data_IF_481967049388
#
_entry.id   IF_481967049388
#
_cell.length_a   1.000
_cell.length_b   1.000
_cell.length_c   1.000
_cell.angle_alpha   90.00
_cell.angle_beta   90.00
_cell.angle_gamma   90.00
#
_symmetry.space_group_name_H-M   'P 1'
#
loop_
_entity.id
_entity.type
_entity.pdbx_description
1 polymer ?
#
# COMPACT_ATOMS: atom_id res chain seq x y z
N UNK A 1 -30.12 44.66 -15.77
CA UNK A 1 -29.33 44.05 -14.19
C UNK A 1 -28.85 42.38 -14.87
N UNK A 2 -27.37 42.21 -15.45
CA UNK A 2 -26.78 40.91 -16.01
C UNK A 2 -26.42 40.37 -14.54
N UNK A 3 -27.33 39.11 -14.06
CA UNK A 3 -26.71 37.95 -12.90
C UNK A 3 -25.17 37.55 -13.89
N UNK A 4 -23.95 38.20 -13.73
CA UNK A 4 -23.32 36.83 -14.02
C UNK A 4 -23.40 35.87 -13.33
N UNK A 5 -23.43 34.87 -13.62
CA UNK A 5 -23.29 33.49 -13.75
C UNK A 5 -21.89 33.07 -13.14
N UNK A 6 -21.59 33.17 -12.15
CA UNK A 6 -20.49 32.70 -10.93
C UNK A 6 -20.19 31.45 -11.78
N UNK A 7 -18.82 30.66 -12.34
CA UNK A 7 -18.57 29.71 -13.09
C UNK A 7 -18.66 28.70 -12.00
N UNK A 8 -19.44 27.45 -12.06
CA UNK A 8 -19.08 26.63 -10.76
C UNK A 8 -17.18 26.44 -10.74
N UNK A 9 -17.07 26.51 -8.90
CA UNK A 9 -16.11 26.43 -8.48
C UNK A 9 -15.54 24.59 -8.75
N UNK A 10 -14.75 24.54 -9.83
CA UNK A 10 -14.33 23.16 -9.90
C UNK A 10 -13.71 22.36 -8.97
N UNK A 11 -14.44 21.41 -7.77
CA UNK A 11 -14.05 21.21 -6.81
C UNK A 11 -12.40 20.21 -7.05
N UNK A 12 -11.46 20.58 -7.06
CA UNK A 12 -10.25 19.15 -7.11
C UNK A 12 -10.06 18.29 -5.61
N UNK A 13 -10.83 18.65 -4.98
CA UNK A 13 -11.32 17.26 -4.23
C UNK A 13 -11.48 15.71 -4.49
N UNK A 14 -12.25 15.49 -5.43
CA UNK A 14 -12.45 14.30 -5.75
C UNK A 14 -11.27 13.84 -7.35
N UNK A 15 -10.65 14.53 -7.54
CA UNK A 15 -9.89 14.43 -8.71
C UNK A 15 -8.44 13.37 -7.91
N UNK A 16 -8.31 12.47 -8.75
CA UNK A 16 -7.68 11.51 -7.84
C UNK A 16 -6.60 12.09 -8.17
N UNK A 17 -5.08 12.40 -8.02
CA UNK A 17 -3.52 12.56 -8.48
C UNK A 17 -2.39 12.07 -7.79
N UNK A 18 -1.07 11.84 -8.05
CA UNK A 18 -0.26 11.50 -7.65
C UNK A 18 0.54 11.55 -6.19
N UNK A 19 -0.23 12.76 -6.08
CA UNK A 19 -0.01 13.54 -4.90
C UNK A 19 -0.42 12.72 -3.97
N UNK A 20 -2.31 12.91 -4.07
CA UNK A 20 -3.21 12.22 -2.80
C UNK A 20 -2.57 11.00 -2.92
N UNK A 21 -2.43 9.91 -4.25
CA UNK A 21 -1.85 8.52 -4.02
C UNK A 21 -1.06 8.29 -2.77
N UNK A 22 0.18 9.44 -3.08
CA UNK A 22 1.25 9.36 -2.59
C UNK A 22 1.20 9.83 -0.67
N UNK A 23 0.87 10.86 -0.26
CA UNK A 23 0.23 11.41 1.04
C UNK A 23 -0.59 10.10 1.77
N UNK A 24 -1.32 9.57 0.59
CA UNK A 24 -1.92 8.42 1.71
C UNK A 24 -1.46 7.46 2.07
N UNK A 25 -0.66 6.80 0.84
CA UNK A 25 0.30 5.52 1.10
C UNK A 25 2.02 5.98 2.25
N UNK A 26 1.92 7.39 2.06
CA UNK A 26 3.46 7.90 3.52
C UNK A 26 2.24 7.90 5.02
N UNK A 27 0.97 8.08 4.53
CA UNK A 27 0.43 8.57 6.22
C UNK A 27 0.03 6.99 6.76
N UNK A 28 -0.69 6.56 5.69
CA UNK A 28 -0.72 4.96 6.20
C UNK A 28 0.19 3.89 7.14
N UNK A 29 1.43 4.52 5.76
CA UNK A 29 2.84 3.77 6.01
C UNK A 29 3.46 3.81 7.77
N UNK A 30 3.33 5.12 8.29
CA UNK A 30 4.06 5.96 8.94
C UNK A 30 2.88 5.32 10.36
N UNK A 31 1.54 5.36 10.23
CA UNK A 31 0.79 4.61 11.13
C UNK A 31 1.18 3.42 11.64
N UNK A 32 1.50 2.39 10.49
CA UNK A 32 1.69 1.16 10.65
C UNK A 32 3.40 0.81 11.32
N UNK A 33 3.86 1.87 11.07
CA UNK A 33 5.67 1.69 11.43
C UNK A 33 5.34 1.86 12.50
N UNK A 34 4.04 3.15 13.03
CA UNK A 34 3.85 3.51 14.87
C UNK A 34 3.33 1.87 15.47
N UNK A 35 2.58 1.52 14.86
CA UNK A 35 1.76 0.19 15.28
C UNK A 35 3.10 -1.00 15.61
N UNK A 36 3.94 -0.63 14.92
CA UNK A 36 4.57 -2.02 14.96
C UNK A 36 6.13 -1.94 15.71
N UNK A 37 6.21 -0.48 16.04
CA UNK A 37 7.71 0.10 16.39
C UNK A 37 8.08 -0.35 17.68
N UNK A 38 9.30 -0.74 17.95
CA UNK A 38 10.09 -1.83 19.04
C UNK A 38 8.99 -0.78 20.57
N UNK A 39 8.71 -1.31 21.32
CA UNK A 39 8.40 -0.65 22.49
C UNK A 39 7.01 -0.32 22.47
N UNK A 40 6.39 0.42 21.50
CA UNK A 40 4.98 1.00 21.42
C UNK A 40 4.13 0.37 21.86
N UNK A 41 4.07 -0.94 21.29
CA UNK A 41 2.56 -1.76 22.03
C UNK A 41 2.82 -1.70 23.82
N UNK A 42 4.20 -1.79 24.10
CA UNK A 42 3.94 -2.17 25.88
C UNK A 42 3.78 -0.74 26.24
N UNK A 43 4.20 0.64 25.53
CA UNK A 43 3.71 2.18 26.32
C UNK A 43 2.15 2.30 25.91
N UNK A 44 2.00 2.47 24.74
CA UNK A 44 0.46 2.89 24.65
C UNK A 44 -0.61 1.75 24.37
N UNK A 45 -0.33 0.18 24.64
CA UNK A 45 -1.31 -0.79 25.27
C UNK A 45 -1.44 -1.32 23.27
N UNK A 46 -2.54 -2.39 23.43
CA UNK A 46 -3.21 -3.21 22.33
C UNK A 46 -4.17 -2.18 21.40
N UNK A 47 -4.98 -1.58 22.43
CA UNK A 47 -6.11 -0.77 21.70
C UNK A 47 -5.38 0.54 21.02
N UNK A 48 -4.25 1.10 21.56
CA UNK A 48 -3.93 2.41 20.53
C UNK A 48 -3.06 1.24 19.55
N UNK A 49 -2.20 0.81 19.44
CA UNK A 49 -1.65 -0.64 17.93
C UNK A 49 -2.71 -0.71 17.50
N UNK A 50 -3.56 -1.08 17.66
CA UNK A 50 -5.37 -1.69 16.95
C UNK A 50 -5.49 -0.37 15.79
N UNK A 51 -5.91 0.57 16.69
CA UNK A 51 -6.63 1.91 16.17
C UNK A 51 -5.26 2.65 15.24
N UNK A 52 -3.96 2.58 15.45
CA UNK A 52 -3.12 2.97 14.33
C UNK A 52 -3.24 2.05 13.36
N UNK A 53 -3.34 0.66 13.45
CA UNK A 53 -3.60 -0.46 12.11
C UNK A 53 -4.48 -0.08 11.10
N UNK A 54 -5.84 0.45 12.05
CA UNK A 54 -7.20 0.28 11.45
C UNK A 54 -7.39 1.58 10.90
N UNK A 55 -6.39 2.84 11.39
CA UNK A 55 -6.64 4.36 10.42
C UNK A 55 -5.28 4.02 9.48
N UNK A 56 -4.50 3.43 9.70
CA UNK A 56 -3.28 3.28 8.74
C UNK A 56 -3.97 2.84 7.53
N UNK A 57 -4.94 1.16 7.47
CA UNK A 57 -5.61 0.52 6.22
C UNK A 57 -6.45 1.26 5.68
N UNK A 58 -7.22 2.43 6.26
CA UNK A 58 -7.76 2.96 5.95
C UNK A 58 -7.09 3.95 4.62
N UNK A 59 -6.52 4.75 5.28
CA UNK A 59 -5.15 5.62 4.53
C UNK A 59 -4.51 4.26 3.38
N UNK A 60 -4.17 3.29 3.48
CA UNK A 60 -3.46 2.41 1.90
C UNK A 60 -4.91 2.07 1.70
N UNK A 61 -6.02 1.63 1.63
CA UNK A 61 -7.15 1.52 0.55
C UNK A 61 -7.63 2.28 -0.17
N UNK A 62 -7.59 3.99 0.60
CA UNK A 62 -7.85 5.04 0.04
C UNK A 62 -7.06 5.29 -1.28
N UNK A 63 -5.45 5.00 -1.07
CA UNK A 63 -4.28 5.40 -1.51
C UNK A 63 -4.01 4.33 -3.26
N UNK A 64 -4.94 3.18 -2.59
CA UNK A 64 -4.76 1.97 -3.70
C UNK A 64 -5.63 2.32 -4.55
N UNK A 65 -6.92 2.81 -4.39
CA UNK A 65 -7.77 3.07 -4.74
C UNK A 65 -7.59 4.17 -5.94
N UNK A 66 -7.24 5.27 -5.21
CA UNK A 66 -6.51 6.30 -5.93
C UNK A 66 -5.27 5.68 -7.26
N UNK A 67 -4.40 5.09 -6.81
CA UNK A 67 -3.57 4.14 -7.89
C UNK A 67 -4.35 2.99 -8.77
N UNK A 68 -5.03 2.88 -8.68
CA UNK A 68 -5.97 1.72 -9.27
C UNK A 68 -7.00 2.47 -10.37
N UNK A 69 -7.73 3.77 -10.25
CA UNK A 69 -7.67 4.51 -11.11
C UNK A 69 -6.89 5.43 -11.92
N UNK A 70 -5.57 5.68 -11.41
CA UNK A 70 -4.62 6.20 -12.00
C UNK A 70 -4.16 5.42 -12.99
N UNK A 71 -3.81 4.16 -13.02
CA UNK A 71 -3.67 3.05 -13.59
C UNK A 71 -4.19 2.79 -14.82
N UNK A 72 -5.36 3.35 -15.00
CA UNK A 72 -5.63 3.52 -16.58
C UNK A 72 -6.37 2.42 -16.54
N UNK A 73 -6.93 2.08 -17.80
CA UNK A 73 -7.60 1.24 -18.78
C UNK A 73 -7.11 -0.46 -18.11
N UNK A 74 -7.96 -1.13 -18.06
CA UNK A 74 -7.71 -2.80 -17.83
C UNK A 74 -6.91 -3.08 -18.94
N UNK A 75 -7.16 -3.36 -20.18
CA UNK A 75 -6.41 -3.92 -21.29
C UNK A 75 -5.66 -2.76 -22.52
N UNK A 76 -4.61 -3.57 -23.07
CA UNK A 76 -3.76 -2.77 -24.20
C UNK A 76 -4.20 -3.64 -25.72
N UNK A 77 -4.12 -3.27 -26.46
CA UNK A 77 -3.95 -3.57 -27.73
C UNK A 77 -2.65 -4.58 -27.92
N UNK A 78 -2.62 -5.62 -28.54
CA UNK A 78 -0.98 -6.16 -29.06
C UNK A 78 -1.53 -6.92 -30.41
N UNK A 79 -0.43 -7.21 -31.23
CA UNK A 79 -0.47 -7.29 -32.46
C UNK A 79 -0.03 -9.20 -32.48
N UNK A 80 -0.48 -9.79 -31.19
CA UNK A 80 -0.16 -11.30 -31.33
C UNK A 80 -1.13 -11.52 -30.17
N UNK A 81 -1.49 -12.89 -30.23
CA UNK A 81 -2.48 -13.51 -29.47
C UNK A 81 -3.78 -13.06 -30.15
N UNK A 82 -4.63 -12.77 -29.16
CA UNK A 82 -6.03 -12.67 -29.19
C UNK A 82 -6.37 -11.06 -29.76
N UNK A 83 -5.14 -9.99 -29.70
CA UNK A 83 -4.82 -8.98 -29.86
C UNK A 83 -5.53 -7.91 -28.97
N UNK A 84 -5.58 -8.64 -27.88
CA UNK A 84 -5.46 -7.67 -26.92
C UNK A 84 -4.93 -8.53 -25.10
N UNK A 85 -4.25 -7.67 -24.50
CA UNK A 85 -3.21 -7.85 -23.06
C UNK A 85 -3.49 -7.14 -22.04
N UNK A 86 -3.70 -7.84 -21.04
CA UNK A 86 -4.34 -7.20 -19.35
C UNK A 86 -3.13 -6.23 -19.00
N UNK A 87 -3.37 -5.37 -18.96
CA UNK A 87 -1.91 -4.27 -18.44
C UNK A 87 -1.37 -4.43 -17.34
N UNK A 88 -0.11 -4.46 -17.16
CA UNK A 88 0.85 -4.77 -16.20
C UNK A 88 0.38 -4.28 -14.56
N UNK A 89 0.15 -2.87 -15.29
CA UNK A 89 0.14 -2.09 -14.31
C UNK A 89 -1.22 -1.39 -13.21
N UNK A 90 -2.16 -2.26 -14.37
CA UNK A 90 -3.46 -2.27 -13.92
C UNK A 90 -3.43 -3.97 -12.48
N UNK A 91 -2.99 -4.93 -13.65
CA UNK A 91 -2.86 -5.85 -12.43
C UNK A 91 -2.30 -5.69 -11.11
N UNK A 92 -1.32 -5.16 -11.62
CA UNK A 92 -0.58 -4.55 -10.14
C UNK A 92 -1.32 -3.73 -9.28
N UNK A 93 -1.69 -2.76 -9.62
CA UNK A 93 -2.72 -1.60 -8.70
C UNK A 93 -3.77 -2.52 -8.55
N UNK A 94 -4.62 -3.16 -9.38
CA UNK A 94 -5.99 -4.04 -8.79
C UNK A 94 -5.59 -5.06 -7.74
N UNK A 95 -4.66 -6.02 -8.09
CA UNK A 95 -4.36 -7.05 -6.89
C UNK A 95 -3.83 -5.82 -5.61
N UNK A 96 -3.03 -5.20 -5.54
CA UNK A 96 -2.28 -4.17 -4.57
C UNK A 96 -4.16 -3.31 -3.85
N UNK A 97 -4.79 -2.70 -4.25
CA UNK A 97 -6.04 -2.56 -4.12
C UNK A 97 -6.92 -3.60 -3.26
N UNK A 98 -7.09 -4.80 -3.35
CA UNK A 98 -7.94 -5.45 -3.22
C UNK A 98 -7.02 -6.30 -1.60
N UNK A 99 -5.60 -6.20 -1.93
CA UNK A 99 -4.97 -6.76 -0.85
C UNK A 99 -5.39 -5.61 0.37
N UNK A 100 -5.21 -4.32 0.19
CA UNK A 100 -5.66 -3.03 1.18
C UNK A 100 -6.50 -3.26 1.84
N UNK A 101 -7.76 -3.85 1.22
CA UNK A 101 -9.44 -4.20 1.68
C UNK A 101 -8.98 -4.98 2.50
N UNK A 102 -8.11 -6.02 2.27
CA UNK A 102 -7.91 -7.31 2.94
C UNK A 102 -7.22 -6.81 4.25
N UNK A 103 -6.73 -6.19 4.07
CA UNK A 103 -5.98 -5.24 5.53
C UNK A 103 -6.92 -4.80 6.20
N UNK A 104 -7.57 -3.77 5.70
CA UNK A 104 -8.82 -3.16 6.74
C UNK A 104 -10.01 -3.95 7.09
N UNK A 105 -10.34 -5.82 6.41
CA UNK A 105 -10.99 -6.26 7.08
C UNK A 105 -10.14 -7.20 8.57
N UNK A 106 -8.83 -7.03 8.24
CA UNK A 106 -7.99 -7.42 9.24
C UNK A 106 -7.82 -7.09 10.75
N UNK A 107 -7.48 -5.49 9.94
CA UNK A 107 -7.28 -4.34 11.31
C UNK A 107 -8.50 -3.60 11.91
N UNK A 108 -10.06 -4.10 10.93
CA UNK A 108 -11.57 -3.65 11.86
C UNK A 108 -11.71 -5.38 13.07
N UNK A 109 -11.28 -6.02 12.13
CA UNK A 109 -11.19 -7.48 12.92
C UNK A 109 -10.61 -7.61 14.54
N UNK A 110 -9.12 -7.02 14.13
CA UNK A 110 -8.28 -6.37 15.43
C UNK A 110 -9.10 -5.83 16.56
N UNK A 111 -10.15 -4.54 16.56
CA UNK A 111 -11.03 -3.92 16.89
C UNK A 111 -11.61 -4.58 17.86
N UNK A 112 -12.33 -5.71 17.82
CA UNK A 112 -13.49 -6.45 17.99
C UNK A 112 -13.29 -7.84 18.29
N UNK A 113 -11.92 -8.87 17.42
CA UNK A 113 -11.51 -10.06 18.08
C UNK A 113 -11.07 -10.01 19.34
N UNK A 114 -12.19 -10.86 20.55
CA UNK A 114 -12.03 -11.09 21.57
C UNK A 114 -11.22 -12.80 22.07
N UNK A 115 -11.82 -13.42 20.81
CA UNK A 115 -11.16 -14.85 21.07
C UNK A 115 -10.58 -15.63 20.14
N UNK A 116 -9.61 -16.51 20.45
CA UNK A 116 -8.48 -17.67 19.26
C UNK A 116 -9.01 -17.48 18.43
N UNK A 117 -10.10 -17.87 18.41
CA UNK A 117 -10.97 -18.59 16.72
C UNK A 117 -11.02 -17.54 15.77
N UNK A 118 -11.89 -16.09 16.44
CA UNK A 118 -11.61 -14.97 15.93
C UNK A 118 -10.42 -14.35 15.32
N UNK A 119 -9.65 -14.33 16.24
CA UNK A 119 -8.29 -13.98 15.55
C UNK A 119 -7.85 -14.81 14.82
N UNK A 120 -7.54 -16.18 14.69
CA UNK A 120 -7.61 -16.74 13.38
C UNK A 120 -7.87 -16.33 11.94
N UNK A 121 -9.01 -16.57 12.21
CA UNK A 121 -10.25 -16.36 10.94
C UNK A 121 -10.85 -14.85 10.60
N UNK A 122 -10.16 -14.17 11.25
CA UNK A 122 -10.62 -12.40 10.95
C UNK A 122 -10.03 -11.79 10.87
N UNK A 123 -8.13 -11.80 11.81
CA UNK A 123 -7.65 -11.01 11.91
C UNK A 123 -6.47 -11.83 10.82
N UNK A 124 -5.98 -12.91 10.78
CA UNK A 124 -4.74 -13.49 10.33
C UNK A 124 -5.04 -13.77 9.01
N UNK A 125 -6.21 -14.24 8.39
CA UNK A 125 -6.43 -14.93 7.07
C UNK A 125 -6.17 -13.73 6.42
N UNK A 126 -7.14 -12.59 6.81
CA UNK A 126 -7.26 -11.64 5.65
C UNK A 126 -6.05 -10.61 5.89
N UNK A 127 -5.06 -11.14 6.47
CA UNK A 127 -3.62 -10.35 6.68
C UNK A 127 -2.73 -11.21 6.10
N UNK A 128 -2.91 -12.53 5.81
CA UNK A 128 -1.91 -13.22 4.83
C UNK A 128 -2.46 -13.29 3.83
N UNK A 129 -3.57 -13.25 3.73
CA UNK A 129 -4.41 -13.23 2.10
C UNK A 129 -4.31 -11.84 1.72
N UNK A 130 -3.47 -10.34 2.04
CA UNK A 130 -3.44 -9.05 1.57
C UNK A 130 -1.68 -9.26 1.75
N UNK A 131 -1.17 -9.86 2.06
CA UNK A 131 0.65 -10.04 2.03
C UNK A 131 0.50 -10.37 0.68
N UNK A 132 -0.21 -12.07 0.67
CA UNK A 132 -0.36 -12.58 -0.89
C UNK A 132 -0.37 -11.66 -1.82
N UNK A 133 -1.30 -10.92 -2.19
CA UNK A 133 -1.97 -10.07 -2.94
C UNK A 133 -0.83 -8.79 -3.27
N UNK A 134 -0.31 -8.05 -1.78
CA UNK A 134 0.96 -7.43 -2.32
C UNK A 134 2.17 -7.99 -2.85
N UNK A 135 2.32 -8.93 -2.65
CA UNK A 135 3.64 -9.64 -3.54
C UNK A 135 3.24 -10.29 -4.52
N UNK A 136 2.28 -10.24 -5.19
CA UNK A 136 1.59 -10.75 -6.59
C UNK A 136 1.80 -9.00 -7.10
N UNK A 137 1.14 -7.89 -6.86
CA UNK A 137 1.44 -6.67 -6.87
C UNK A 137 2.53 -6.06 -7.33
N UNK A 138 3.93 -6.41 -6.50
CA UNK A 138 5.44 -6.12 -6.72
C UNK A 138 5.40 -6.67 -7.39
N UNK A 139 5.53 -8.08 -7.89
CA UNK A 139 5.82 -8.75 -9.03
C UNK A 139 5.51 -8.05 -10.64
N UNK A 140 4.59 -7.96 -10.45
CA UNK A 140 3.71 -7.28 -11.63
C UNK A 140 4.10 -6.30 -11.71
N UNK A 141 4.20 -5.39 -11.07
CA UNK A 141 5.34 -3.60 -11.04
C UNK A 141 6.39 -3.97 -11.47
N UNK A 142 7.51 -5.06 -10.88
CA UNK A 142 8.51 -4.91 -11.28
C UNK A 142 8.47 -5.39 -12.81
N UNK A 143 7.74 -6.25 -13.39
CA UNK A 143 7.59 -7.14 -14.78
C UNK A 143 7.25 -6.02 -15.66
N UNK A 144 6.15 -5.15 -15.07
CA UNK A 144 5.76 -4.01 -15.85
C UNK A 144 6.87 -3.07 -16.22
N UNK A 145 7.06 -2.49 -15.49
CA UNK A 145 8.74 -2.04 -14.74
C UNK A 145 9.50 -2.13 -16.37
N UNK A 146 9.64 -3.42 -15.81
CA UNK A 146 10.99 -3.88 -17.36
C UNK A 146 10.74 -3.79 -18.48
N UNK A 147 9.24 -3.75 -18.79
CA UNK A 147 9.00 -3.86 -19.90
C UNK A 147 8.83 -2.23 -20.72
N UNK A 148 8.74 -1.37 -19.93
CA UNK A 148 8.62 -0.29 -20.14
C UNK A 148 9.94 0.59 -20.72
N UNK A 149 10.92 0.07 -19.23
CA UNK A 149 11.76 0.87 -19.30
C UNK A 149 13.30 -0.35 -19.23
N UNK A 150 14.25 0.50 -19.05
CA UNK A 150 15.59 -0.77 -19.05
C UNK A 150 15.32 -1.17 -17.75
N UNK A 151 16.05 -2.75 -17.92
CA UNK A 151 16.13 -3.56 -16.80
C UNK A 151 16.84 -2.91 -15.41
N UNK A 152 17.68 -2.40 -15.78
CA UNK A 152 18.73 -1.32 -14.25
C UNK A 152 18.30 0.14 -14.54
N UNK A 153 18.16 1.24 -13.99
CA UNK A 153 18.27 2.36 -13.94
C UNK A 153 17.55 2.99 -12.79
N UNK A 154 19.30 2.85 -11.88
CA UNK A 154 19.00 3.59 -10.23
C UNK A 154 19.29 4.61 -11.12
N UNK A 155 19.22 5.57 -12.15
CA UNK A 155 18.76 6.85 -12.03
C UNK A 155 17.34 7.67 -11.90
N UNK A 156 16.37 6.69 -12.03
CA UNK A 156 14.96 6.87 -12.04
C UNK A 156 14.41 6.43 -10.57
N UNK A 157 13.50 7.93 -10.00
CA UNK A 157 12.96 7.89 -9.28
C UNK A 157 11.40 6.54 -9.24
N UNK A 158 11.39 6.09 -10.30
CA UNK A 158 10.45 5.08 -10.68
C UNK A 158 10.74 3.71 -10.10
N UNK A 159 11.87 4.03 -10.84
CA UNK A 159 12.66 2.35 -10.53
C UNK A 159 12.99 1.89 -9.18
N UNK A 160 13.56 3.01 -8.50
CA UNK A 160 13.45 2.48 -7.04
C UNK A 160 12.29 2.68 -6.15
N UNK A 161 11.30 3.47 -6.52
CA UNK A 161 9.68 2.78 -5.10
C UNK A 161 9.81 1.97 -5.86
N UNK A 162 9.82 0.94 -6.91
CA UNK A 162 9.03 -0.50 -7.41
C UNK A 162 10.26 -0.93 -6.95
N UNK A 163 11.12 -1.09 -6.94
CA UNK A 163 12.17 -2.07 -5.83
C UNK A 163 11.93 -2.35 -4.14
N UNK A 164 11.80 -0.91 -3.74
CA UNK A 164 11.77 -0.68 -2.27
C UNK A 164 10.26 -0.88 -2.08
N UNK A 165 9.61 -1.08 -2.79
CA UNK A 165 7.53 -1.50 -2.92
C UNK A 165 7.80 -3.07 -2.95
N UNK A 166 8.45 -3.53 -3.29
CA UNK A 166 9.12 -5.17 -3.62
C UNK A 166 8.83 -5.74 -2.07
N UNK A 167 10.08 -5.02 -1.75
CA UNK A 167 11.05 -5.32 -0.55
C UNK A 167 9.91 -5.12 0.55
N UNK A 168 9.05 -3.91 0.48
CA UNK A 168 8.10 -3.88 1.19
C UNK A 168 7.02 -5.12 1.87
N UNK A 169 6.55 -5.39 0.35
CA UNK A 169 5.59 -6.50 0.42
C UNK A 169 6.41 -7.69 1.04
N UNK A 170 7.42 -8.29 0.40
CA UNK A 170 8.07 -9.00 1.15
C UNK A 170 8.60 -9.09 2.27
N UNK A 171 8.70 -8.07 3.13
CA UNK A 171 8.33 -7.93 4.68
C UNK A 171 7.16 -7.91 5.16
N UNK A 172 6.53 -7.57 4.79
CA UNK A 172 5.28 -7.89 5.38
C UNK A 172 4.65 -9.41 4.87
N UNK A 173 5.14 -10.08 3.99
CA UNK A 173 5.02 -11.46 3.80
C UNK A 173 5.54 -12.82 4.99
N UNK A 174 6.52 -12.08 5.42
CA UNK A 174 7.57 -12.69 6.68
C UNK A 174 6.56 -12.43 7.53
N UNK A 175 6.60 -11.01 7.93
CA UNK A 175 5.17 -11.11 9.16
C UNK A 175 4.24 -11.56 9.47
N UNK A 176 3.55 -11.82 8.17
CA UNK A 176 1.88 -12.93 8.03
C UNK A 176 2.44 -13.98 8.90
N UNK A 177 3.43 -14.39 8.20
CA UNK A 177 4.17 -16.01 8.48
C UNK A 177 4.62 -15.70 9.99
N UNK A 178 5.09 -14.86 10.44
CA UNK A 178 5.45 -14.39 12.21
C UNK A 178 4.23 -14.73 12.52
N UNK A 179 3.20 -14.27 12.47
CA UNK A 179 1.37 -13.73 12.57
C UNK A 179 0.81 -14.75 12.83
N UNK A 180 1.63 -16.29 12.57
CA UNK A 180 0.78 -17.03 12.06
C UNK A 180 -0.14 -17.72 13.39
N UNK A 181 -1.12 -18.05 13.74
CA UNK A 181 -1.80 -18.52 15.18
C UNK A 181 -2.45 -20.05 15.29
N UNK A 182 -1.11 -20.63 15.67
CA UNK A 182 -1.71 -22.40 15.95
C UNK A 182 -3.01 -22.15 16.72
N UNK A 183 -3.44 -23.54 16.60
CA UNK A 183 -4.79 -24.05 17.13
C UNK A 183 -5.15 -23.55 18.65
N UNK A 184 -3.63 -23.64 19.30
CA UNK A 184 -3.53 -23.20 20.68
C UNK A 184 -3.31 -21.72 20.88
N UNK A 185 -4.30 -21.07 20.37
CA UNK A 185 -3.64 -19.38 20.64
C UNK A 185 -2.10 -18.72 20.56
N UNK A 186 -0.73 -19.77 20.56
CA UNK A 186 0.37 -19.02 20.05
C UNK A 186 0.76 -18.15 19.14
N UNK A 187 1.07 -17.57 18.93
CA UNK A 187 1.95 -16.97 18.05
C UNK A 187 3.01 -17.47 17.56
N UNK A 188 3.38 -17.85 16.05
CA UNK A 188 4.41 -18.05 15.87
C UNK A 188 5.87 -17.62 16.36
N UNK A 189 6.09 -16.34 15.69
CA UNK A 189 6.76 -15.43 16.26
C UNK A 189 6.03 -13.79 15.98
N UNK A 190 6.28 -13.76 17.39
CA UNK A 190 5.17 -12.30 17.40
C UNK A 190 6.45 -10.93 17.50
N UNK A 191 7.76 -11.33 17.60
CA UNK A 191 9.18 -10.38 17.42
C UNK A 191 9.11 -10.19 15.18
N UNK A 192 9.41 -11.79 15.08
CA UNK A 192 9.28 -11.42 13.51
C UNK A 192 8.34 -10.58 12.72
N UNK A 193 6.53 -10.64 13.51
CA UNK A 193 5.50 -10.37 12.77
C UNK A 193 5.75 -8.63 12.99
N UNK A 194 6.23 -8.04 14.10
CA UNK A 194 6.52 -6.70 14.18
C UNK A 194 7.44 -5.69 13.58
N UNK A 195 8.48 -7.00 13.35
CA UNK A 195 9.85 -6.43 12.58
C UNK A 195 9.56 -6.38 11.30
N UNK A 196 8.87 -7.51 10.44
CA UNK A 196 8.48 -8.14 9.21
C UNK A 196 7.32 -6.53 8.59
N UNK A 197 6.16 -6.24 9.84
CA UNK A 197 4.95 -4.85 9.79
C UNK A 197 6.14 -3.49 9.66
N UNK A 198 7.08 -3.69 10.32
CA UNK A 198 8.01 -2.26 10.82
C UNK A 198 8.71 -1.80 9.49
N UNK A 199 9.67 -3.05 9.16
CA UNK A 199 10.48 -2.97 8.20
C UNK A 199 9.63 -2.79 6.43
N UNK A 200 8.12 -3.31 6.19
CA UNK A 200 7.63 -3.19 5.33
C UNK A 200 7.19 -1.54 5.33
N UNK A 201 6.54 -1.50 6.78
CA UNK A 201 5.87 0.08 6.75
C UNK A 201 7.04 1.19 5.96
N UNK A 202 7.96 0.84 6.61
CA UNK A 202 9.39 2.08 5.84
C UNK A 202 10.03 2.06 4.64
N UNK A 203 9.45 0.53 4.20
CA UNK A 203 9.40 0.37 2.89
C UNK A 203 8.60 0.98 1.75
N UNK A 204 7.35 1.09 2.35
CA UNK A 204 6.32 1.53 1.59
C UNK A 204 6.33 3.06 2.05
N UNK A 205 6.32 3.73 2.83
CA UNK A 205 6.40 5.13 3.13
C UNK A 205 8.21 5.31 2.27
N UNK A 206 8.89 4.53 1.62
CA UNK A 206 10.09 5.61 0.57
C UNK A 206 9.93 5.28 -0.21
N UNK A 207 8.75 4.48 -0.46
CA UNK A 207 8.64 3.88 -2.26
C UNK A 207 7.30 5.04 -2.42
N UNK A 208 6.97 5.56 -1.53
CA UNK A 208 5.92 6.72 -1.86
C UNK A 208 6.59 7.88 -1.72
N UNK A 209 7.44 8.33 -1.19
CA UNK A 209 8.16 9.03 -0.78
C UNK A 209 9.43 9.39 -2.22
N UNK A 210 9.38 8.82 -2.40
CA UNK A 210 11.09 9.00 -3.40
C UNK A 210 9.76 9.36 -4.85
N UNK A 211 8.77 8.69 -4.82
CA UNK A 211 7.63 9.59 -6.98
C UNK A 211 6.89 10.66 -6.24
N UNK A 212 7.08 11.25 -4.77
CA UNK A 212 6.25 12.44 -4.42
C UNK A 212 6.62 13.69 -5.32
N UNK A 213 5.42 13.86 -6.33
CA UNK A 213 5.36 15.34 -7.38
C UNK A 213 5.82 16.06 -6.57
N UNK A 214 5.73 16.57 -5.20
CA UNK A 214 6.40 18.25 -4.92
C UNK A 214 7.70 18.45 -4.50
N UNK A 215 8.44 17.40 -4.72
CA UNK A 215 10.07 17.52 -5.12
C UNK A 215 10.14 18.26 -6.10
N UNK A 216 9.94 17.84 -7.27
CA UNK A 216 10.18 17.79 -8.79
C UNK A 216 9.95 19.40 -9.06
N UNK A 217 9.29 20.09 -8.29
CA UNK A 217 8.21 21.11 -8.54
C UNK A 217 9.64 22.09 -7.96
N UNK A 218 10.04 22.02 -6.77
CA UNK A 218 10.83 22.92 -6.18
C UNK A 218 12.66 22.75 -7.17
N UNK A 219 12.51 21.46 -7.60
CA UNK A 219 14.13 21.29 -8.23
C UNK A 219 13.96 22.07 -9.69
N UNK A 220 12.56 22.82 -9.77
CA UNK A 220 12.40 23.15 -11.29
C UNK A 220 12.81 25.19 -11.13
N UNK A 221 12.85 25.34 -9.70
CA UNK A 221 11.92 26.66 -8.99
C UNK A 221 13.55 27.09 -8.67
N UNK A 222 14.84 26.47 -8.47
CA UNK A 222 16.02 26.92 -8.19
C UNK A 222 17.10 27.06 -8.75
N UNK A 223 16.13 26.56 -10.71
CA UNK A 223 17.15 26.84 -11.65
C UNK A 223 16.71 28.15 -12.71
N UNK A 224 15.83 28.54 -12.24
CA UNK A 224 15.74 29.95 -12.94
C UNK A 224 15.80 31.48 -12.26
#
# INVERSE_FOLDING_TARGET
>A
MSIAASAPRRSTAFIPTLDKQCWGFMIGSALFALSAAPGFGSWAGSSAVNVCCFVGAWFFTAAGLIQLILSGPVTTKVDYGSGIMVRADWLAASTQSLGTILFNVSTTAALTAHSIPSQREFVWSPDAGGSILFLVSGFMAVRGYRHAHKFFDPGSAGWWSVQINLIGCIAFGVAAVGAYMSRGGVTVDTAMANWGTFIGAICFFLASLVVLPAWNRNSSGESA
#
